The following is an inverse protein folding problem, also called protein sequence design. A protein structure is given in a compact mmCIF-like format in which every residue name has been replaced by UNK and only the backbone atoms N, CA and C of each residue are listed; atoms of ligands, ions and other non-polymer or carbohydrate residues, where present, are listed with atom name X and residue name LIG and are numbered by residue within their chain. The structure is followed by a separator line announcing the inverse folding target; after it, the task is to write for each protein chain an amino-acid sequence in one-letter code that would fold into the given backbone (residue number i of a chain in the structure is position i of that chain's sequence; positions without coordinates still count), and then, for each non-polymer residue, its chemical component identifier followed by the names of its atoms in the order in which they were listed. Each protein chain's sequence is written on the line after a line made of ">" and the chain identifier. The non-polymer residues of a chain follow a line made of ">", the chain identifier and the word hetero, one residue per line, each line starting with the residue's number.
data_IF_565258447347
#
_entry.id   IF_565258447347
#
_cell.length_a   1.000
_cell.length_b   1.000
_cell.length_c   1.000
_cell.angle_alpha   90.00
_cell.angle_beta   90.00
_cell.angle_gamma   90.00
#
_symmetry.space_group_name_H-M   'P 1'
#
loop_
_entity.id
_entity.type
_entity.pdbx_description
1 polymer ?
#
# COMPACT_ATOMS: atom_id res chain seq x y z
N UNK A 1 -6.93 18.26 13.24
CA UNK A 1 -6.95 16.87 13.42
C UNK A 1 -6.16 16.36 14.29
N UNK A 2 -6.48 15.90 15.25
CA UNK A 2 -5.06 15.06 16.46
C UNK A 2 -4.80 13.51 15.25
N UNK A 3 -3.86 13.26 14.49
CA UNK A 3 -3.77 12.62 13.80
C UNK A 3 -2.46 11.25 14.23
N UNK A 4 -2.57 10.20 14.70
CA UNK A 4 -1.42 8.86 14.76
C UNK A 4 -1.46 8.34 13.36
N UNK A 5 -0.10 8.05 13.35
CA UNK A 5 0.70 7.42 11.94
C UNK A 5 1.49 6.15 12.74
N UNK A 6 0.42 4.78 12.42
CA UNK A 6 1.17 3.75 12.73
C UNK A 6 2.29 2.90 11.81
N UNK A 7 3.51 2.70 11.75
CA UNK A 7 4.28 2.74 10.43
C UNK A 7 4.62 3.89 10.30
N UNK A 8 4.99 4.92 10.79
CA UNK A 8 5.59 6.09 9.97
C UNK A 8 7.16 6.21 9.45
N UNK A 9 7.74 4.97 9.78
CA UNK A 9 9.42 5.42 9.25
C UNK A 9 9.24 4.35 7.82
N UNK A 10 8.24 3.76 7.44
CA UNK A 10 8.01 2.78 6.35
C UNK A 10 7.84 4.12 5.03
N UNK A 11 7.97 3.71 3.79
CA UNK A 11 7.57 4.23 2.81
C UNK A 11 6.36 5.04 2.51
N UNK A 12 5.49 4.75 2.90
CA UNK A 12 4.34 5.65 3.08
C UNK A 12 4.22 6.15 3.93
N UNK A 13 4.86 5.77 5.37
CA UNK A 13 4.39 6.83 6.46
C UNK A 13 4.96 7.90 6.35
N UNK A 14 6.53 7.78 5.61
CA UNK A 14 6.97 9.19 5.02
C UNK A 14 6.58 10.29 4.56
N UNK A 15 5.43 9.31 3.63
CA UNK A 15 4.70 10.45 2.54
C UNK A 15 3.90 11.60 3.45
N UNK A 16 3.26 10.08 4.00
CA UNK A 16 2.23 10.96 5.24
C UNK A 16 2.63 11.88 6.17
N UNK A 17 3.56 11.56 6.94
CA UNK A 17 4.70 12.77 7.38
C UNK A 17 4.28 13.66 6.97
N UNK A 18 4.96 13.74 5.74
CA UNK A 18 5.66 14.96 4.94
C UNK A 18 4.82 15.94 4.25
N UNK A 19 3.43 15.23 4.41
CA UNK A 19 2.34 16.09 3.17
C UNK A 19 1.45 16.65 4.19
N UNK A 20 1.53 15.57 5.28
CA UNK A 20 0.16 16.55 6.40
C UNK A 20 0.49 17.25 6.91
N UNK A 21 0.02 18.47 6.83
CA UNK A 21 0.50 20.20 7.18
C UNK A 21 -1.09 20.54 7.86
N UNK A 22 -0.93 21.33 8.91
CA UNK A 22 -2.25 21.90 9.16
C UNK A 22 -2.62 21.50 10.37
N UNK A 23 -1.88 19.98 10.51
CA UNK A 23 -2.83 19.10 12.16
C UNK A 23 -2.27 18.48 12.67
N UNK A 24 -2.13 18.21 13.90
CA UNK A 24 -1.11 17.41 15.07
C UNK A 24 -1.01 16.30 14.42
N UNK A 25 0.14 16.07 14.44
CA UNK A 25 0.50 14.62 12.79
C UNK A 25 1.58 13.72 14.57
N UNK A 26 1.66 12.84 14.88
CA UNK A 26 1.93 11.81 15.35
C UNK A 26 2.43 10.52 14.72
N UNK A 27 3.76 10.65 14.24
CA UNK A 27 4.46 9.16 13.54
C UNK A 27 4.84 8.43 14.62
N UNK A 28 4.59 6.74 14.56
CA UNK A 28 5.24 5.83 15.66
C UNK A 28 5.98 5.04 14.63
N UNK A 29 6.83 4.18 14.92
CA UNK A 29 7.92 3.36 14.26
C UNK A 29 7.12 2.19 14.78
N UNK A 30 8.12 0.85 14.82
CA UNK A 30 7.66 0.08 15.64
C UNK A 30 8.21 -0.74 16.51
N UNK A 31 9.17 0.49 16.70
CA UNK A 31 10.20 0.29 18.01
C UNK A 31 9.02 1.20 19.16
N UNK A 32 8.63 2.51 18.38
CA UNK A 32 7.62 3.52 19.39
C UNK A 32 6.39 1.82 19.79
N UNK A 33 5.91 2.04 18.72
CA UNK A 33 4.41 0.83 19.16
C UNK A 33 4.76 -0.06 18.08
N UNK A 34 5.01 -1.54 18.97
CA UNK A 34 4.47 -2.80 18.13
C UNK A 34 3.23 -2.68 17.94
N UNK A 35 3.04 -2.86 16.90
CA UNK A 35 1.03 -3.21 16.77
C UNK A 35 0.66 -4.80 17.07
N UNK A 36 1.71 -5.54 17.63
CA UNK A 36 1.23 -6.79 18.32
C UNK A 36 0.95 -7.20 19.81
N UNK A 37 1.68 -6.08 19.94
CA UNK A 37 1.38 -5.72 21.46
C UNK A 37 0.38 -4.56 21.81
N UNK A 38 -0.60 -5.50 22.24
CA UNK A 38 -2.16 -5.05 22.01
C UNK A 38 -2.69 -4.27 23.03
N UNK A 39 -1.66 -4.41 24.75
CA UNK A 39 -1.16 -3.44 25.77
C UNK A 39 -0.64 -2.55 25.48
N UNK A 40 0.38 -2.07 24.86
CA UNK A 40 0.76 -1.21 24.37
C UNK A 40 0.23 -0.45 23.05
N UNK A 41 0.42 -0.87 22.59
CA UNK A 41 -1.00 -0.18 21.70
C UNK A 41 -2.34 0.39 22.16
N UNK A 42 -2.82 -0.09 23.20
CA UNK A 42 -4.25 0.32 23.94
C UNK A 42 -3.79 1.86 24.99
N UNK A 43 -2.67 1.48 25.61
CA UNK A 43 -2.08 2.78 26.13
C UNK A 43 -1.47 3.90 25.64
N UNK A 44 -0.81 3.48 24.32
CA UNK A 44 -0.49 4.34 23.34
C UNK A 44 -1.68 5.61 23.21
N UNK A 45 -2.65 4.76 22.53
CA UNK A 45 -3.86 5.19 21.73
C UNK A 45 -4.76 6.16 22.69
N UNK A 46 -5.23 5.89 23.85
CA UNK A 46 -5.49 5.67 25.12
C UNK A 46 -4.76 7.19 25.53
N UNK A 47 -3.54 7.26 25.68
CA UNK A 47 -2.79 8.43 26.19
C UNK A 47 -3.23 9.50 25.56
N UNK A 48 -2.91 9.46 23.86
CA UNK A 48 -2.84 10.53 22.66
C UNK A 48 -3.85 11.19 22.20
N UNK A 49 -5.01 10.29 22.55
CA UNK A 49 -6.17 10.46 22.03
C UNK A 49 -6.40 11.20 20.82
N UNK A 50 -6.05 10.27 19.81
CA UNK A 50 -6.03 11.11 18.68
C UNK A 50 -7.84 10.77 17.63
N UNK A 51 -8.10 11.85 16.81
CA UNK A 51 -8.95 11.46 16.21
C UNK A 51 -9.09 10.70 14.98
N UNK A 52 -7.52 10.30 14.22
CA UNK A 52 -7.59 9.94 13.29
C UNK A 52 -5.79 8.58 13.95
N UNK A 53 -6.24 7.48 13.40
CA UNK A 53 -5.55 6.31 13.06
C UNK A 53 -5.24 5.87 12.09
N UNK A 54 -4.51 5.98 11.54
CA UNK A 54 -3.24 5.79 10.40
C UNK A 54 -2.65 4.67 10.69
N UNK A 55 -2.73 3.36 10.26
CA UNK A 55 -2.25 2.41 9.85
C UNK A 55 -2.10 1.75 8.66
N UNK A 56 -0.37 1.96 8.70
CA UNK A 56 0.44 2.03 7.28
C UNK A 56 1.21 0.88 7.77
N UNK A 57 1.41 0.39 9.10
CA UNK A 57 2.17 -0.33 9.38
C UNK A 57 1.95 -1.89 8.82
N UNK A 58 2.93 -2.78 8.33
CA UNK A 58 2.76 -3.78 7.76
C UNK A 58 4.30 -4.97 7.10
N UNK A 59 4.33 -6.04 7.38
CA UNK A 59 4.90 -6.79 7.27
C UNK A 59 5.08 -7.20 5.64
N UNK A 60 5.49 -6.62 4.83
CA UNK A 60 5.27 -6.09 3.23
C UNK A 60 6.30 -7.23 2.49
N UNK A 61 7.20 -7.79 3.02
CA UNK A 61 8.19 -9.28 2.40
C UNK A 61 7.32 -9.98 1.79
N UNK A 62 6.68 -9.75 0.39
CA UNK A 62 5.39 -10.93 -0.10
C UNK A 62 6.04 -12.20 -0.12
N UNK A 63 7.26 -12.28 -1.04
CA UNK A 63 8.46 -13.85 -0.74
C UNK A 63 8.32 -13.95 0.61
N UNK A 64 8.85 -13.37 2.04
CA UNK A 64 9.08 -13.87 2.80
C UNK A 64 7.68 -14.13 3.71
N UNK A 65 6.83 -13.73 3.41
CA UNK A 65 5.87 -14.30 4.16
C UNK A 65 4.92 -15.83 3.76
N UNK A 66 5.71 -16.37 2.61
CA UNK A 66 5.12 -17.49 2.46
C UNK A 66 6.32 -18.59 3.46
N UNK A 67 7.58 -18.02 3.79
CA UNK A 67 8.27 -18.98 5.04
C UNK A 67 8.57 -18.22 6.61
N UNK A 68 7.92 -17.06 6.88
CA UNK A 68 7.42 -16.59 7.75
C UNK A 68 5.89 -16.39 7.82
N UNK A 69 4.92 -17.36 7.84
CA UNK A 69 3.29 -17.08 7.65
C UNK A 69 3.16 -16.88 9.29
N UNK A 70 3.53 -17.48 10.27
CA UNK A 70 2.98 -16.64 12.01
C UNK A 70 3.24 -15.11 11.81
N UNK A 71 4.46 -14.53 11.38
CA UNK A 71 4.64 -13.00 11.61
C UNK A 71 4.20 -12.41 10.88
N UNK A 72 3.55 -12.91 9.28
CA UNK A 72 2.46 -11.76 8.16
C UNK A 72 1.65 -12.16 8.81
N UNK A 73 0.90 -12.77 9.32
CA UNK A 73 -0.32 -13.16 10.11
C UNK A 73 -0.89 -12.39 11.23
N UNK A 74 0.85 -12.43 12.24
CA UNK A 74 0.97 -11.82 13.34
C UNK A 74 0.93 -9.97 13.67
N UNK A 75 1.68 -9.80 12.65
CA UNK A 75 1.92 -8.24 12.00
C UNK A 75 0.49 -7.70 11.62
N UNK A 76 0.29 -8.48 10.48
CA UNK A 76 -0.84 -7.61 9.62
C UNK A 76 -2.22 -7.74 9.51
N UNK A 77 -2.43 -8.70 10.31
CA UNK A 77 -4.33 -9.59 10.93
C UNK A 77 -4.15 -8.90 12.83
N UNK A 78 -3.17 -10.09 13.24
CA UNK A 78 -3.37 -9.58 14.43
C UNK A 78 -3.19 -8.18 15.38
N UNK A 79 -1.83 -7.95 15.00
CA UNK A 79 -1.82 -6.21 14.54
C UNK A 79 -3.16 -5.29 14.62
N UNK A 80 -3.36 -5.29 13.15
CA UNK A 80 -4.34 -4.37 12.57
C UNK A 80 -5.57 -4.31 13.55
N UNK A 81 -5.64 -5.96 13.93
CA UNK A 81 -7.16 -5.95 14.93
C UNK A 81 -6.86 -5.27 16.42
N UNK A 82 -6.01 -4.81 16.57
CA UNK A 82 -5.14 -4.64 17.93
C UNK A 82 -5.77 -3.37 18.14
N UNK A 83 -4.93 -2.50 17.09
CA UNK A 83 -4.87 -1.43 16.57
C UNK A 83 -6.66 -1.05 16.81
N UNK A 84 -7.56 -1.73 15.81
CA UNK A 84 -8.79 -1.69 15.67
C UNK A 84 -9.66 -1.41 16.99
N UNK A 85 -9.01 -2.20 18.12
CA UNK A 85 -9.68 -2.30 18.96
C UNK A 85 -9.76 -1.22 20.08
N UNK A 86 -8.31 -0.56 20.51
CA UNK A 86 -7.87 0.34 20.88
C UNK A 86 -8.56 1.61 20.06
N UNK A 87 -8.58 1.90 19.11
CA UNK A 87 -9.19 2.77 18.25
C UNK A 87 -10.62 3.40 18.57
N UNK A 88 -11.28 2.19 18.62
CA UNK A 88 -12.51 2.04 19.17
C UNK A 88 -13.31 2.12 20.56
N UNK A 89 -12.11 1.62 21.66
CA UNK A 89 -12.21 2.10 22.54
C UNK A 89 -12.15 3.82 23.15
N UNK A 90 -11.10 4.04 22.39
CA UNK A 90 -10.18 5.86 22.58
C UNK A 90 -11.76 6.73 21.45
N UNK A 91 -12.70 6.11 20.61
CA UNK A 91 -13.26 6.76 19.97
C UNK A 91 -12.94 7.21 19.02
N UNK A 92 -11.40 6.71 18.30
CA UNK A 92 -10.58 7.28 17.25
C UNK A 92 -10.83 6.52 16.27
N UNK A 93 -11.09 7.16 15.02
CA UNK A 93 -11.43 6.42 13.72
C UNK A 93 -10.19 6.11 13.09
N UNK A 94 -10.51 4.86 12.03
CA UNK A 94 -9.57 4.10 11.91
C UNK A 94 -9.58 4.18 10.18
N UNK A 95 -8.29 4.59 9.84
CA UNK A 95 -7.80 4.29 8.38
C UNK A 95 -6.79 3.22 8.28
N UNK A 96 -6.89 2.17 7.48
CA UNK A 96 -6.18 0.82 7.07
C UNK A 96 -6.01 1.00 5.77
N UNK A 97 -4.19 0.36 5.82
CA UNK A 97 -4.11 0.29 4.79
C UNK A 97 -3.81 -1.55 3.95
N UNK A 98 -4.47 -1.70 3.23
CA UNK A 98 -4.42 -2.91 2.30
C UNK A 98 -4.11 -3.28 0.99
N UNK A 99 -4.29 -4.03 -0.10
CA UNK A 99 -3.60 -4.43 -0.69
C UNK A 99 -4.69 -4.89 -2.07
N UNK A 100 -4.11 -4.55 -3.38
CA UNK A 100 -4.94 -5.38 -4.63
C UNK A 100 -4.29 -7.04 -4.13
N UNK A 101 -3.42 -7.52 -3.47
CA UNK A 101 -3.11 -8.97 -3.24
C UNK A 101 -4.29 -9.77 -2.27
N UNK A 102 -5.69 -9.22 -1.92
CA UNK A 102 -6.51 -9.71 -1.42
C UNK A 102 -7.25 -10.12 -2.41
N UNK A 103 -7.42 -10.18 -3.50
CA UNK A 103 -7.82 -10.68 -5.03
C UNK A 103 -6.98 -11.74 -6.05
N UNK A 104 -7.92 -12.67 -6.30
CA UNK A 104 -7.11 -14.04 -7.02
C UNK A 104 -6.73 -13.40 -8.65
N UNK A 105 -6.43 -12.60 -9.37
CA UNK A 105 -6.12 -11.84 -10.22
C UNK A 105 -6.54 -12.55 -11.37
N UNK A 106 -7.71 -12.69 -11.48
CA UNK A 106 -8.51 -13.71 -12.47
C UNK A 106 -9.64 -12.48 -13.59
N UNK A 107 -9.91 -11.71 -12.90
CA UNK A 107 -10.40 -10.38 -13.67
C UNK A 107 -9.46 -10.39 -15.35
N UNK A 108 -10.42 -9.78 -16.02
CA UNK A 108 -9.88 -9.00 -17.05
C UNK A 108 -10.85 -7.73 -17.10
N UNK A 109 -11.39 -7.13 -16.02
CA UNK A 109 -11.82 -5.88 -15.97
C UNK A 109 -11.40 -5.19 -14.87
N UNK A 110 -11.42 -4.13 -13.90
CA UNK A 110 -10.36 -3.54 -13.16
C UNK A 110 -11.55 -4.70 -11.60
N UNK A 111 -11.25 -4.41 -10.64
CA UNK A 111 -11.89 -5.09 -9.62
C UNK A 111 -12.57 -3.84 -8.52
N UNK A 112 -13.64 -3.86 -8.29
CA UNK A 112 -14.58 -3.44 -7.48
C UNK A 112 -14.24 -3.23 -6.03
N UNK A 113 -14.58 -2.33 -5.01
CA UNK A 113 -14.33 -2.73 -3.60
C UNK A 113 -15.64 -3.78 -3.10
N UNK A 114 -16.48 -4.07 -3.93
CA UNK A 114 -17.66 -5.50 -3.66
C UNK A 114 -17.29 -6.70 -3.78
N UNK A 115 -15.94 -6.75 -5.21
CA UNK A 115 -15.49 -7.94 -5.22
C UNK A 115 -15.05 -9.11 -4.61
N UNK A 116 -15.41 -10.27 -4.76
CA UNK A 116 -15.22 -10.96 -3.48
C UNK A 116 -13.65 -11.27 -3.13
N UNK A 117 -12.82 -11.35 -2.17
CA UNK A 117 -11.62 -11.76 -1.78
C UNK A 117 -11.30 -12.84 -2.26
N UNK A 118 -10.59 -13.20 -2.61
CA UNK A 118 -9.90 -14.89 -2.91
C UNK A 118 -8.14 -14.69 -2.75
N UNK A 119 -7.40 -14.13 -2.14
CA UNK A 119 -5.72 -13.79 -2.08
C UNK A 119 -5.51 -15.43 -2.14
N UNK A 120 -4.17 -15.13 -2.99
CA UNK A 120 -3.45 -16.81 -3.76
C UNK A 120 -1.66 -16.77 -3.13
N UNK A 121 -1.69 -15.69 -2.14
CA UNK A 121 -0.74 -15.65 -1.74
C UNK A 121 -0.49 -15.23 -0.08
N UNK A 122 0.00 -15.74 0.99
CA UNK A 122 0.35 -15.74 2.49
C UNK A 122 0.24 -13.83 2.69
N UNK A 123 0.87 -13.48 2.59
CA UNK A 123 0.56 -11.83 2.12
C UNK A 123 -0.72 -11.77 2.05
N UNK A 124 -1.45 -11.59 0.76
CA UNK A 124 -2.72 -10.91 0.52
C UNK A 124 -3.74 -11.83 1.94
N UNK A 125 -3.77 -13.18 1.80
CA UNK A 125 -4.69 -13.75 2.95
C UNK A 125 -4.29 -13.02 4.09
N UNK A 126 -2.93 -12.65 4.69
CA UNK A 126 -2.96 -11.98 6.40
C UNK A 126 -3.86 -10.68 5.99
N UNK A 127 -3.77 -9.90 4.83
CA UNK A 127 -4.48 -8.69 4.46
C UNK A 127 -5.88 -8.71 4.30
N UNK A 128 -6.10 -9.90 3.75
CA UNK A 128 -8.05 -10.08 3.13
C UNK A 128 -8.41 -10.59 4.73
N UNK A 129 -7.94 -11.15 5.23
CA UNK A 129 -8.16 -11.96 7.09
C UNK A 129 -8.01 -10.18 8.11
N UNK A 130 -7.20 -9.93 7.77
CA UNK A 130 -6.94 -8.17 8.74
C UNK A 130 -8.38 -7.32 8.20
N UNK A 131 -8.86 -7.22 6.79
CA UNK A 131 -9.68 -6.38 6.78
C UNK A 131 -10.96 -7.05 7.23
N UNK A 132 -11.18 -8.53 7.22
CA UNK A 132 -12.43 -9.01 8.13
C UNK A 132 -12.82 -8.75 9.61
N UNK A 133 -11.26 -8.95 9.71
CA UNK A 133 -11.55 -8.48 11.90
C UNK A 133 -11.65 -7.34 11.80
N UNK A 134 -10.98 -6.00 11.15
CA UNK A 134 -11.18 -4.58 11.39
C UNK A 134 -12.72 -4.23 11.11
N UNK A 135 -13.49 -4.74 9.96
CA UNK A 135 -15.15 -4.82 9.77
C UNK A 135 -15.80 -5.20 11.09
N UNK A 136 -15.74 -6.29 11.48
CA UNK A 136 -16.18 -6.98 12.82
C UNK A 136 -15.84 -5.80 13.92
N UNK A 137 -14.42 -5.46 14.34
CA UNK A 137 -14.02 -4.73 15.42
C UNK A 137 -14.53 -3.56 15.73
N UNK A 138 -14.58 -2.69 14.23
CA UNK A 138 -14.92 -1.35 14.28
C UNK A 138 -15.50 -0.92 12.91
N UNK A 139 -16.70 -1.66 12.50
CA UNK A 139 -17.48 -1.22 11.09
C UNK A 139 -17.34 0.06 10.27
N UNK A 140 -16.85 1.28 11.30
CA UNK A 140 -16.87 2.36 10.58
C UNK A 140 -15.62 3.26 10.16
N UNK A 141 -14.61 1.97 10.17
CA UNK A 141 -13.56 2.12 9.45
C UNK A 141 -13.28 2.53 7.58
N UNK A 142 -12.36 2.97 7.76
CA UNK A 142 -12.15 3.28 6.26
C UNK A 142 -10.73 1.85 5.67
N UNK A 143 -10.77 1.38 4.80
CA UNK A 143 -9.98 0.38 4.37
C UNK A 143 -9.23 0.65 3.10
N UNK A 144 -8.63 1.35 2.92
CA UNK A 144 -7.80 1.68 1.38
C UNK A 144 -7.13 0.63 1.33
N UNK A 145 -7.35 -0.11 0.21
CA UNK A 145 -6.77 -0.61 -0.88
C UNK A 145 -5.64 -0.23 -1.52
N UNK A 146 -4.35 -0.41 -1.77
CA UNK A 146 -3.96 -0.05 -2.84
C UNK A 146 -2.91 -0.85 -3.67
N UNK A 147 -2.07 -0.77 -4.39
CA UNK A 147 -1.24 -1.57 -5.81
C UNK A 147 -0.09 -1.27 -5.58
N UNK A 148 1.23 -1.44 -5.75
CA UNK A 148 2.74 -1.32 -6.96
C UNK A 148 3.17 -0.03 -5.79
N UNK A 149 3.24 -0.08 -4.80
CA UNK A 149 3.45 1.18 -4.48
C UNK A 149 5.26 1.84 -4.40
N UNK A 150 5.44 2.98 -4.68
CA UNK A 150 6.68 3.78 -5.01
C UNK A 150 6.65 4.66 -4.32
N UNK A 151 8.31 5.41 -4.25
CA UNK A 151 8.25 6.24 -3.81
C UNK A 151 9.78 6.76 -2.96
N UNK A 152 9.97 8.07 -2.38
CA UNK A 152 11.35 8.35 -1.75
C UNK A 152 11.36 7.87 -0.36
N UNK A 153 12.56 7.52 -0.03
CA UNK A 153 12.48 6.86 1.44
C UNK A 153 12.49 5.64 1.81
N UNK A 154 11.99 4.79 1.22
CA UNK A 154 12.16 3.33 0.92
C UNK A 154 12.88 2.18 -0.24
N UNK A 155 13.00 1.31 -0.23
CA UNK A 155 13.16 0.19 -1.42
C UNK A 155 11.74 0.09 -2.15
N UNK A 156 11.96 0.38 -3.35
CA UNK A 156 10.51 0.49 -4.47
C UNK A 156 11.21 -0.21 -5.88
N UNK A 157 10.28 -0.47 -6.21
CA UNK A 157 10.33 -1.18 -8.12
C UNK A 157 11.27 -0.35 -8.72
N UNK A 158 10.93 1.09 -8.73
CA UNK A 158 12.07 1.87 -9.86
C UNK A 158 13.25 2.50 -9.20
N UNK A 159 13.28 2.36 -8.27
CA UNK A 159 15.11 2.27 -7.55
C UNK A 159 15.30 0.66 -7.97
N UNK A 160 15.01 0.52 -7.92
CA UNK A 160 15.63 -1.44 -8.58
C UNK A 160 15.86 -1.26 -9.97
N UNK A 161 14.71 -0.86 -11.06
CA UNK A 161 15.28 -0.63 -11.98
C UNK A 161 16.29 -0.16 -12.71
N UNK A 162 15.84 1.29 -11.80
CA UNK A 162 17.09 2.53 -12.01
C UNK A 162 19.10 1.66 -11.63
N UNK A 163 18.79 1.09 -10.92
CA UNK A 163 20.13 0.58 -10.18
C UNK A 163 20.68 -0.52 -10.83
N UNK A 164 19.61 -1.22 -11.76
CA UNK A 164 20.06 -2.41 -13.16
C UNK A 164 20.42 -1.79 -13.98
N UNK A 165 19.41 -1.01 -14.56
CA UNK A 165 19.44 -0.47 -15.84
C UNK A 165 21.24 0.67 -16.20
N UNK A 166 21.71 0.60 -14.61
CA UNK A 166 22.55 1.40 -14.98
C UNK A 166 24.32 0.73 -14.65
N UNK A 167 23.70 -0.67 -14.52
CA UNK A 167 24.95 -1.58 -14.48
C UNK A 167 24.73 -2.65 -15.24
N UNK A 168 23.77 -3.17 -15.83
CA UNK A 168 23.15 -4.10 -16.86
C UNK A 168 22.86 -3.56 -18.59
N UNK A 169 23.25 -3.86 -19.43
CA UNK A 169 23.29 -3.68 -20.93
C UNK A 169 21.26 -4.24 -21.20
N UNK A 170 21.26 -5.26 -20.55
CA UNK A 170 19.52 -5.69 -20.68
C UNK A 170 18.97 -6.28 -19.30
N UNK A 171 17.75 -5.97 -19.53
CA UNK A 171 16.80 -6.14 -18.01
C UNK A 171 15.59 -7.26 -18.46
N UNK A 172 15.36 -9.03 -17.81
CA UNK A 172 14.08 -8.96 -18.17
C UNK A 172 13.18 -8.55 -17.29
N UNK A 173 11.66 -8.54 -17.76
CA UNK A 173 10.70 -8.21 -16.92
C UNK A 173 9.51 -8.29 -17.33
N UNK A 174 8.73 -9.17 -16.28
CA UNK A 174 7.32 -9.90 -16.30
C UNK A 174 6.64 -9.02 -17.01
N UNK A 175 5.62 -9.20 -18.25
CA UNK A 175 4.97 -8.69 -19.02
C UNK A 175 3.15 -9.11 -18.34
N UNK A 176 3.17 -10.61 -18.14
CA UNK A 176 2.03 -11.32 -17.48
C UNK A 176 1.58 -10.96 -16.30
N UNK A 177 2.15 -9.91 -15.68
CA UNK A 177 1.38 -9.22 -14.41
C UNK A 177 0.93 -7.94 -14.48
N UNK A 178 -0.44 -7.30 -14.59
CA UNK A 178 -0.89 -6.14 -14.56
C UNK A 178 -1.68 -5.73 -13.51
N UNK A 179 -1.04 -4.27 -13.32
CA UNK A 179 -1.81 -3.74 -11.96
C UNK A 179 -1.70 -1.96 -11.72
N UNK A 180 -1.44 -1.47 -10.69
CA UNK A 180 -1.87 -0.05 -11.02
C UNK A 180 -0.89 0.58 -9.96
N UNK A 181 0.84 0.76 -10.66
CA UNK A 181 1.56 1.83 -9.81
C UNK A 181 1.02 2.78 -9.24
N UNK A 182 1.37 2.72 -7.77
CA UNK A 182 0.95 4.15 -6.97
C UNK A 182 2.21 4.76 -6.52
N UNK A 183 2.21 6.27 -6.59
CA UNK A 183 3.20 7.35 -6.10
C UNK A 183 2.62 7.24 -4.62
N UNK A 184 3.65 6.89 -3.50
CA UNK A 184 3.37 7.39 -2.22
C UNK A 184 3.00 8.49 -1.98
N UNK A 185 3.91 9.66 -2.39
CA UNK A 185 3.13 11.14 -2.16
C UNK A 185 1.54 11.51 -2.97
N UNK A 186 1.28 10.98 -3.80
CA UNK A 186 -0.68 10.85 -4.36
C UNK A 186 -1.21 10.21 -3.29
N UNK A 187 -0.87 9.17 -2.46
CA UNK A 187 -1.56 7.97 -2.08
C UNK A 187 -1.82 8.73 -0.42
N UNK A 188 -0.47 9.55 -0.13
CA UNK A 188 -0.63 10.21 0.98
C UNK A 188 -1.77 11.34 0.97
N UNK A 189 -1.50 12.10 -0.20
CA UNK A 189 -2.66 13.26 -0.42
C UNK A 189 -4.40 12.56 -0.63
N UNK A 190 -4.21 11.42 -0.81
CA UNK A 190 -5.63 10.86 -1.00
C UNK A 190 -6.10 10.32 0.32
N UNK A 191 -5.14 9.70 1.36
CA UNK A 191 -5.37 9.49 2.34
C UNK A 191 -5.94 10.46 3.55
N UNK A 192 -4.80 11.62 3.19
CA UNK A 192 -5.71 12.93 3.98
C UNK A 192 -6.70 13.02 3.66
N UNK A 193 -7.63 13.36 2.55
CA UNK A 193 -8.56 13.60 2.12
C UNK A 193 -9.74 12.44 2.43
N UNK A 194 -9.53 11.24 2.41
CA UNK A 194 -9.93 10.40 2.88
C UNK A 194 -10.41 10.83 4.34
N UNK A 195 -9.02 10.76 5.35
CA UNK A 195 -9.54 11.43 6.86
C UNK A 195 -9.87 12.38 6.80
N UNK A 196 -10.21 13.55 6.13
CA UNK A 196 -11.10 14.95 6.49
C UNK A 196 -12.34 14.69 5.58
N UNK A 197 -13.24 13.66 4.92
CA UNK A 197 -13.71 13.54 4.37
C UNK A 197 -14.62 12.69 5.65
N UNK A 198 -14.20 12.40 6.04
CA UNK A 198 -14.57 10.98 6.85
C UNK A 198 -14.92 9.94 6.73
N UNK A 199 -14.31 9.58 5.76
CA UNK A 199 -14.43 8.20 4.88
C UNK A 199 -14.66 6.92 5.95
N UNK A 200 -15.77 6.36 5.21
CA UNK A 200 -15.59 4.61 5.61
C UNK A 200 -16.10 3.83 4.96
N UNK A 201 -15.71 2.28 5.02
CA UNK A 201 -15.75 1.03 4.13
C UNK A 201 -15.10 1.05 3.26
N UNK A 202 -14.63 0.56 2.23
CA UNK A 202 -13.73 0.15 1.54
C UNK A 202 -13.79 0.67 0.28
N UNK A 203 -12.32 1.49 0.43
CA UNK A 203 -12.10 2.10 -1.08
C UNK A 203 -10.79 1.88 -1.76
N UNK A 204 -10.29 1.84 -2.78
CA UNK A 204 -9.45 1.77 -3.67
C UNK A 204 -8.78 2.60 -3.87
N UNK A 205 -7.55 3.36 -3.44
CA UNK A 205 -6.82 3.98 -3.79
C UNK A 205 -5.05 4.03 -4.60
N UNK A 206 -5.35 4.17 -5.48
CA UNK A 206 -4.11 4.22 -6.64
C UNK A 206 -3.92 5.22 -7.40
N UNK A 207 -2.89 5.55 -8.56
CA UNK A 207 -2.65 6.38 -9.38
C UNK A 207 -3.87 5.84 -10.50
N UNK A 208 -4.26 6.88 -11.21
CA UNK A 208 -4.71 6.21 -12.43
C UNK A 208 -3.90 5.74 -13.68
N UNK A 209 -4.77 4.71 -14.20
CA UNK A 209 -4.23 3.93 -15.15
C UNK A 209 -3.59 2.82 -14.74
N UNK A 210 -3.16 1.87 -15.68
CA UNK A 210 -2.91 0.28 -15.39
C UNK A 210 -1.39 0.13 -16.36
N UNK A 211 -0.56 -0.55 -15.73
CA UNK A 211 0.47 -1.41 -17.03
C UNK A 211 0.96 -2.52 -16.49
N UNK A 212 2.07 -3.36 -17.24
CA UNK A 212 2.66 -4.60 -16.87
C UNK A 212 3.62 -4.19 -15.98
N UNK A 213 4.57 -4.70 -15.75
CA UNK A 213 6.09 -4.47 -14.97
C UNK A 213 6.92 -4.03 -16.04
N UNK A 214 6.84 -4.85 -17.27
CA UNK A 214 7.55 -4.76 -18.36
C UNK A 214 7.02 -3.46 -18.91
N UNK A 215 6.24 -2.39 -19.08
CA UNK A 215 5.84 -1.52 -19.36
C UNK A 215 6.09 -0.46 -18.25
N UNK A 216 6.16 -0.68 -17.38
CA UNK A 216 6.42 0.54 -16.04
C UNK A 216 7.58 0.17 -16.20
N UNK A 217 8.51 -0.95 -16.47
CA UNK A 217 9.82 -0.78 -16.42
C UNK A 217 10.70 0.20 -17.69
N UNK A 218 10.14 -0.17 -18.86
CA UNK A 218 10.19 0.65 -19.96
C UNK A 218 10.10 2.08 -19.88
N UNK A 219 9.33 2.38 -18.92
CA UNK A 219 8.77 3.91 -18.84
C UNK A 219 10.17 4.97 -17.64
N UNK A 220 10.31 3.89 -17.13
CA UNK A 220 11.15 4.21 -15.88
C UNK A 220 13.02 4.69 -16.92
N UNK A 221 13.31 3.52 -17.62
CA UNK A 221 14.49 3.51 -18.45
C UNK A 221 14.36 4.59 -19.50
N UNK A 222 13.01 4.74 -20.17
CA UNK A 222 13.10 6.01 -20.96
C UNK A 222 13.11 7.29 -20.39
N UNK A 223 12.60 7.48 -19.11
CA UNK A 223 12.29 9.17 -18.18
C UNK A 223 13.79 9.10 -17.94
N UNK A 224 14.51 8.11 -17.46
CA UNK A 224 15.96 8.40 -16.51
C UNK A 224 17.17 8.42 -17.66
N UNK A 225 16.86 8.55 -19.22
CA UNK A 225 17.63 8.65 -20.43
C UNK A 225 18.88 7.32 -19.97
N UNK A 226 19.09 5.89 -19.49
CA UNK A 226 19.41 5.28 -19.16
C UNK A 226 18.87 4.51 -20.76
N UNK A 227 20.21 3.42 -21.00
CA UNK A 227 20.48 2.99 -21.92
C UNK A 227 20.22 1.32 -21.92
N UNK A 228 19.42 0.53 -21.50
CA UNK A 228 19.35 -0.45 -20.86
C UNK A 228 18.01 -1.05 -21.88
N UNK A 229 18.32 -2.53 -22.68
CA UNK A 229 17.21 -3.40 -23.38
C UNK A 229 16.47 -3.87 -22.20
N UNK A 230 15.31 -3.64 -21.96
CA UNK A 230 14.24 -4.12 -21.00
C UNK A 230 13.54 -5.33 -22.10
N UNK A 231 13.23 -6.24 -21.78
CA UNK A 231 12.97 -7.56 -22.20
C UNK A 231 11.35 -7.88 -21.30
N UNK A 232 10.48 -8.57 -22.24
CA UNK A 232 9.24 -8.77 -21.27
C UNK A 232 9.82 -10.28 -21.30
N UNK A 233 9.35 -11.14 -20.18
CA UNK A 233 9.34 -12.53 -20.36
C UNK A 233 8.06 -12.46 -19.43
N UNK A 234 7.61 -13.73 -19.11
CA UNK A 234 6.36 -14.66 -18.34
C UNK A 234 6.84 -14.76 -16.85
N UNK A 235 5.95 -14.73 -15.82
CA UNK A 235 6.14 -15.02 -14.73
C UNK A 235 6.64 -16.71 -14.30
N UNK A 236 6.33 -17.43 -15.24
CA UNK A 236 7.33 -18.73 -14.82
C UNK A 236 8.62 -18.71 -14.89
N UNK A 237 9.44 -17.93 -16.23
CA UNK A 237 10.41 -17.82 -16.87
C UNK A 237 11.10 -16.93 -14.82
N UNK A 238 10.47 -16.14 -14.16
CA UNK A 238 10.64 -15.59 -13.10
C UNK A 238 10.18 -15.92 -11.94
N UNK A 239 10.55 -17.33 -11.63
CA UNK A 239 9.93 -18.03 -10.31
C UNK A 239 10.35 -17.21 -8.80
N UNK A 240 9.08 -17.18 -8.59
CA UNK A 240 9.15 -16.71 -7.27
C UNK A 240 8.10 -17.07 -6.14
N UNK A 241 8.42 -17.32 -4.78
CA UNK A 241 8.12 -18.38 -3.41
C UNK A 241 6.35 -17.75 -3.69
N UNK A 242 6.11 -16.43 -3.49
CA UNK A 242 4.67 -16.31 -3.77
C UNK A 242 4.35 -16.08 -4.73
N UNK A 243 2.70 -16.63 -5.40
CA UNK A 243 2.06 -16.65 -6.30
C UNK A 243 1.93 -14.68 -6.26
N UNK A 244 1.67 -14.07 -7.61
CA UNK A 244 1.02 -13.01 -7.91
C UNK A 244 0.27 -12.75 -8.56
N UNK A 245 -0.95 -12.48 -8.57
CA UNK A 245 -1.98 -11.79 -9.31
C UNK A 245 -1.52 -11.45 -10.91
N UNK A 246 -2.45 -12.26 -11.88
CA UNK A 246 -2.01 -11.98 -13.30
C UNK A 246 -2.94 -10.80 -13.18
N UNK A 247 -3.35 -10.41 -12.92
CA UNK A 247 -4.66 -8.97 -13.19
C UNK A 247 -4.75 -8.60 -11.70
N UNK A 248 -4.43 -6.73 -11.21
CA UNK A 248 -5.17 -6.79 -10.13
C UNK A 248 -4.91 -5.60 -10.21
N UNK A 249 -5.67 -4.98 -11.21
CA UNK A 249 -5.67 -3.42 -11.75
C UNK A 249 -7.19 -3.57 -10.60
N UNK A 250 -7.26 -1.95 -9.80
CA UNK A 250 -8.49 -1.29 -8.79
C UNK A 250 -9.20 -0.50 -9.32
N UNK A 251 -10.39 -0.21 -9.60
CA UNK A 251 -11.34 0.63 -10.17
C UNK A 251 -11.28 1.89 -9.00
N UNK A 252 -10.89 2.99 -9.81
CA UNK A 252 -10.60 4.16 -9.28
C UNK A 252 -12.39 4.73 -8.63
N UNK A 253 -13.29 3.91 -9.21
CA UNK A 253 -15.02 4.34 -8.85
C UNK A 253 -15.19 4.41 -7.23
N UNK A 254 -14.74 3.55 -6.41
CA UNK A 254 -14.70 4.27 -4.75
C UNK A 254 -14.31 5.60 -4.17
N UNK A 255 -12.60 5.50 -4.84
CA UNK A 255 -12.19 6.98 -4.25
C UNK A 255 -13.09 8.74 -4.85
N UNK A 256 -13.62 8.44 -6.03
CA UNK A 256 -14.53 9.49 -6.91
C UNK A 256 -15.13 9.91 -5.99
N UNK A 257 -16.21 8.63 -5.48
CA UNK A 257 -17.53 9.38 -4.54
C UNK A 257 -16.85 9.99 -3.61
N UNK A 258 -15.59 10.06 -3.13
CA UNK A 258 -15.43 11.27 -2.15
C UNK A 258 -14.67 12.98 -2.57
N UNK A 259 -14.88 12.74 -3.90
CA UNK A 259 -14.76 13.90 -4.94
C UNK A 259 -12.70 13.73 -5.09
N UNK A 260 -12.06 12.57 -4.69
CA UNK A 260 -11.03 12.71 -4.97
C UNK A 260 -10.75 11.68 -6.22
N UNK A 261 -9.48 12.26 -7.15
CA UNK A 261 -9.04 12.03 -8.44
C UNK A 261 -7.08 11.89 -8.19
N UNK A 262 -7.06 10.76 -8.67
CA UNK A 262 -5.52 10.71 -8.51
C UNK A 262 -4.65 10.88 -9.79
N UNK A 263 -3.52 11.48 -10.08
CA UNK A 263 -2.86 11.72 -11.90
C UNK A 263 -2.18 10.58 -11.91
N UNK A 264 -2.43 10.19 -13.38
CA UNK A 264 -1.44 9.02 -13.73
C UNK A 264 -0.56 8.58 -13.65
N UNK A 265 -0.36 7.13 -13.63
CA UNK A 265 0.70 6.35 -13.02
C UNK A 265 2.44 7.30 -14.14
N UNK A 266 2.20 7.52 -14.91
CA UNK A 266 3.32 8.43 -15.73
C UNK A 266 3.59 9.71 -15.13
N UNK A 267 2.29 10.72 -14.72
CA UNK A 267 2.83 11.57 -14.34
C UNK A 267 3.27 11.57 -12.55
N UNK A 268 3.10 10.26 -12.01
CA UNK A 268 3.54 10.16 -10.66
C UNK A 268 5.31 9.80 -10.34
N UNK A 269 5.56 9.06 -11.77
CA UNK A 269 6.48 8.70 -11.97
C UNK A 269 7.34 9.47 -12.30
N UNK A 270 6.96 10.93 -13.31
CA UNK A 270 8.18 11.91 -13.63
C UNK A 270 8.30 12.50 -12.43
N UNK A 271 7.06 12.93 -11.63
CA UNK A 271 7.24 13.40 -10.33
C UNK A 271 8.34 12.73 -9.17
N UNK A 272 8.35 11.75 -9.40
CA UNK A 272 9.06 10.43 -8.22
C UNK A 272 10.60 10.59 -8.99
N UNK A 273 11.15 10.88 -10.07
CA UNK A 273 12.03 10.60 -10.72
C UNK A 273 12.31 12.04 -10.50
N UNK A 274 12.20 13.38 -10.22
CA UNK A 274 12.40 14.60 -10.28
C UNK A 274 12.86 14.89 -9.05
N UNK A 275 11.89 14.38 -8.01
CA UNK A 275 11.63 14.29 -6.24
C UNK A 275 13.00 13.39 -6.10
N UNK A 276 13.39 12.77 -7.11
CA UNK A 276 15.12 11.82 -6.60
C UNK A 276 16.24 12.30 -6.92
N UNK A 277 16.51 13.01 -7.82
CA UNK A 277 17.43 14.04 -8.16
C UNK A 277 18.02 15.18 -7.47
#
# INVERSE_FOLDING_TARGET
>A
MKVMILGSTGLLGKALTRAWSGDEVHGLGSRDADIRDAQKVRKIVKAMRPEWIVLAAAYTDVDGCESNQDLAFSVNRDGAVNVARAAKEAGARLLFLSSDYVFDGRKISPYETDDPRNPQSVYGQSKAEAELGLLEATPDCCIARTSWLFGTGGKCFPDTILKLAATRPALDVVNDQRGCPTYAGDLAGAIIQLCRANASGIVHATNSGNCTWFEFACEIVHRSGLQADVRPVNSAQMARPAPRPAYSVLSPTSLQRFGITTPTWQDALRRYLQARG
#
